data_IF_144331167024
#
_entry.id   IF_144331167024
#
_cell.length_a   1.000
_cell.length_b   1.000
_cell.length_c   1.000
_cell.angle_alpha   90.00
_cell.angle_beta   90.00
_cell.angle_gamma   90.00
#
_symmetry.space_group_name_H-M   'P 1'
#
loop_
_entity.id
_entity.type
_entity.pdbx_description
1 polymer ?
#
# COMPACT_ATOMS: atom_id res chain seq x y z
N UNK A 1 24.44 78.31 -36.84
CA UNK A 1 25.12 77.10 -36.31
C UNK A 1 26.54 76.73 -37.05
N UNK A 2 27.39 76.22 -35.93
CA UNK A 2 28.73 76.74 -36.72
C UNK A 2 29.03 74.83 -37.10
N UNK A 3 29.54 75.54 -38.36
CA UNK A 3 29.63 73.76 -39.36
C UNK A 3 30.45 72.68 -38.43
N UNK A 4 31.19 72.84 -37.68
CA UNK A 4 32.06 71.78 -36.66
C UNK A 4 30.75 71.19 -35.79
N UNK A 5 29.66 71.72 -35.70
CA UNK A 5 28.70 71.12 -34.76
C UNK A 5 27.83 70.16 -35.42
N UNK A 6 28.04 70.53 -37.12
CA UNK A 6 27.15 69.71 -37.71
C UNK A 6 27.87 68.12 -37.82
N UNK A 7 29.01 68.44 -38.52
CA UNK A 7 29.68 67.53 -38.46
C UNK A 7 30.18 66.40 -37.43
N UNK A 8 30.54 67.12 -36.18
CA UNK A 8 30.50 65.77 -34.83
C UNK A 8 28.84 65.31 -34.88
N UNK A 9 27.94 65.89 -35.05
CA UNK A 9 26.75 64.97 -34.75
C UNK A 9 26.26 64.21 -35.77
N UNK A 10 26.90 64.29 -37.13
CA UNK A 10 26.62 63.29 -38.47
C UNK A 10 27.63 62.59 -38.31
N UNK A 11 28.99 62.60 -37.48
CA UNK A 11 29.93 61.72 -37.18
C UNK A 11 29.24 60.64 -36.22
N UNK A 12 29.06 61.54 -35.32
CA UNK A 12 28.01 60.32 -34.19
C UNK A 12 27.27 59.64 -34.45
N UNK A 13 26.09 59.88 -35.50
CA UNK A 13 24.84 59.26 -36.33
C UNK A 13 25.81 58.01 -36.74
N UNK A 14 26.93 58.10 -37.43
CA UNK A 14 27.43 56.99 -37.95
C UNK A 14 27.82 56.43 -37.67
N UNK A 15 28.34 56.83 -36.19
CA UNK A 15 29.12 55.85 -35.24
C UNK A 15 28.20 54.81 -34.59
N UNK A 16 26.89 55.50 -34.59
CA UNK A 16 25.95 54.65 -33.51
C UNK A 16 25.33 53.17 -35.26
N UNK A 17 25.23 53.79 -36.02
CA UNK A 17 24.99 52.66 -37.28
C UNK A 17 25.74 51.54 -37.95
N UNK A 18 27.65 51.83 -37.08
CA UNK A 18 28.36 51.08 -37.81
C UNK A 18 28.79 49.82 -36.38
N UNK A 19 27.82 49.61 -35.92
CA UNK A 19 27.98 48.55 -34.77
C UNK A 19 27.32 46.90 -35.48
N UNK A 20 27.44 47.24 -36.80
CA UNK A 20 26.96 45.91 -37.79
C UNK A 20 28.34 45.05 -36.78
N UNK A 21 28.22 44.31 -35.82
CA UNK A 21 29.54 43.52 -35.50
C UNK A 21 29.92 42.53 -36.81
N UNK A 22 31.02 42.57 -37.52
CA UNK A 22 31.53 41.80 -38.34
C UNK A 22 31.48 40.21 -37.70
N UNK A 23 30.04 40.16 -37.61
CA UNK A 23 30.22 38.31 -37.81
C UNK A 23 30.96 37.46 -38.96
N UNK A 24 31.96 37.34 -38.02
CA UNK A 24 33.26 36.60 -38.75
C UNK A 24 32.98 35.66 -39.45
N UNK A 25 33.55 35.37 -41.05
CA UNK A 25 32.98 34.81 -41.63
C UNK A 25 33.44 33.24 -41.11
N UNK A 26 33.46 32.93 -40.21
CA UNK A 26 33.32 31.65 -39.99
C UNK A 26 32.09 30.79 -39.59
N UNK A 27 30.83 31.50 -40.08
CA UNK A 27 29.43 31.18 -39.88
C UNK A 27 29.19 29.95 -40.94
N UNK A 28 29.99 28.76 -40.60
CA UNK A 28 29.59 27.49 -41.06
C UNK A 28 27.85 27.71 -40.81
N UNK A 29 26.87 27.77 -41.93
CA UNK A 29 25.61 27.27 -41.85
C UNK A 29 26.03 25.65 -42.12
N UNK A 30 25.98 25.37 -40.66
CA UNK A 30 25.31 24.08 -40.40
C UNK A 30 23.97 23.65 -40.91
N UNK A 31 24.01 22.74 -42.00
CA UNK A 31 22.88 22.50 -42.31
C UNK A 31 21.59 22.04 -41.20
N UNK A 32 20.89 22.46 -41.03
CA UNK A 32 19.68 22.44 -40.20
C UNK A 32 20.00 20.70 -39.47
N UNK A 33 20.38 20.43 -38.71
CA UNK A 33 20.43 18.75 -38.60
C UNK A 33 18.15 19.03 -37.86
N UNK A 34 17.62 18.83 -38.77
CA UNK A 34 16.51 18.20 -38.89
C UNK A 34 16.80 16.25 -38.28
N UNK A 35 16.97 15.88 -37.01
CA UNK A 35 17.19 14.91 -36.16
C UNK A 35 15.59 14.84 -35.86
N UNK A 36 14.90 14.26 -36.80
CA UNK A 36 13.21 13.25 -36.35
C UNK A 36 13.29 12.82 -35.39
N UNK A 37 14.56 13.12 -34.33
CA UNK A 37 14.45 12.53 -33.03
C UNK A 37 15.69 13.26 -32.24
N UNK A 38 15.06 13.37 -30.59
CA UNK A 38 16.27 13.58 -30.08
C UNK A 38 16.81 12.36 -29.21
N UNK A 39 16.32 11.19 -28.88
CA UNK A 39 16.62 10.65 -28.25
C UNK A 39 16.56 8.99 -29.30
N UNK A 40 18.19 8.53 -29.14
CA UNK A 40 18.58 6.85 -29.64
C UNK A 40 17.76 5.79 -29.36
N UNK A 41 17.32 5.81 -27.57
CA UNK A 41 16.36 4.78 -27.60
C UNK A 41 15.62 5.75 -25.86
N UNK A 42 14.38 5.05 -25.40
CA UNK A 42 13.82 5.26 -24.25
C UNK A 42 14.12 3.79 -23.77
N UNK A 43 14.44 3.47 -22.23
CA UNK A 43 14.39 2.26 -21.95
C UNK A 43 13.40 2.42 -20.78
N UNK A 44 12.75 1.28 -20.56
CA UNK A 44 12.40 1.09 -19.31
C UNK A 44 13.16 -0.12 -18.33
N UNK A 45 13.32 0.03 -16.89
CA UNK A 45 13.49 -1.09 -16.46
C UNK A 45 12.91 -1.29 -14.87
N UNK A 46 13.07 -2.50 -14.23
CA UNK A 46 12.40 -2.64 -12.78
C UNK A 46 11.05 -3.49 -12.82
N UNK A 47 9.93 -3.08 -13.07
CA UNK A 47 9.00 -4.40 -12.82
C UNK A 47 8.21 -4.52 -14.67
N UNK A 48 8.92 -3.68 -15.41
CA UNK A 48 8.54 -3.57 -16.69
C UNK A 48 8.51 -4.50 -17.73
N UNK A 49 8.15 -5.57 -18.04
CA UNK A 49 8.09 -6.59 -19.01
C UNK A 49 8.15 -6.31 -20.24
N UNK A 50 8.66 -6.62 -21.35
CA UNK A 50 8.86 -6.00 -22.50
C UNK A 50 7.95 -7.57 -23.09
N UNK A 51 6.98 -7.65 -23.49
CA UNK A 51 6.60 -9.02 -24.56
C UNK A 51 6.59 -8.42 -25.97
N UNK A 52 7.87 -9.18 -26.19
CA UNK A 52 8.15 -9.16 -27.89
C UNK A 52 7.03 -9.28 -29.05
N UNK A 53 6.68 -10.24 -28.61
CA UNK A 53 5.49 -10.47 -29.86
C UNK A 53 4.61 -9.39 -29.57
N UNK A 54 4.07 -9.01 -28.73
CA UNK A 54 2.74 -8.42 -28.75
C UNK A 54 3.19 -6.57 -29.06
N UNK A 55 4.36 -6.30 -28.68
CA UNK A 55 4.84 -5.13 -28.49
C UNK A 55 4.94 -4.46 -27.62
N UNK A 56 4.27 -4.48 -26.49
CA UNK A 56 3.48 -4.31 -25.29
C UNK A 56 4.35 -4.58 -23.75
N UNK A 57 4.38 -3.50 -23.19
CA UNK A 57 5.25 -3.36 -21.84
C UNK A 57 3.86 -3.79 -20.63
N UNK A 58 4.31 -4.98 -20.30
CA UNK A 58 3.57 -5.62 -19.12
C UNK A 58 3.96 -5.47 -17.57
N UNK A 59 3.23 -4.65 -16.86
CA UNK A 59 3.68 -4.66 -15.41
C UNK A 59 2.55 -5.21 -14.45
N UNK A 60 2.98 -6.26 -13.91
CA UNK A 60 2.20 -6.90 -12.76
C UNK A 60 2.67 -6.68 -11.43
N UNK A 61 3.89 -5.86 -10.95
CA UNK A 61 4.08 -5.70 -9.45
C UNK A 61 4.28 -4.31 -9.58
N UNK A 62 4.12 -3.98 -8.03
CA UNK A 62 5.07 -2.74 -7.43
C UNK A 62 6.17 -2.63 -7.55
N UNK A 63 7.04 -1.91 -7.48
CA UNK A 63 8.57 -1.89 -7.58
C UNK A 63 9.47 -0.53 -8.00
N UNK A 64 10.42 0.00 -7.51
CA UNK A 64 11.48 0.46 -8.40
C UNK A 64 11.46 0.37 -9.39
N UNK A 65 11.37 1.55 -10.85
CA UNK A 65 10.98 1.56 -11.86
C UNK A 65 11.90 2.96 -12.06
N UNK A 66 12.59 2.55 -13.42
CA UNK A 66 13.33 3.70 -13.77
C UNK A 66 13.08 3.77 -15.67
N UNK A 67 13.00 5.02 -16.02
CA UNK A 67 13.21 5.23 -17.58
C UNK A 67 14.59 5.81 -17.81
N UNK A 68 15.36 5.49 -18.56
CA UNK A 68 16.89 5.50 -19.11
C UNK A 68 16.29 6.33 -20.49
N UNK A 69 17.22 7.53 -20.93
CA UNK A 69 16.77 8.16 -22.11
C UNK A 69 18.63 7.90 -22.38
N UNK A 70 18.67 7.47 -23.86
CA UNK A 70 19.92 7.54 -24.40
C UNK A 70 19.68 9.21 -25.08
N UNK A 71 20.08 9.92 -25.31
CA UNK A 71 19.89 10.87 -26.25
C UNK A 71 20.99 11.13 -27.43
N UNK A 72 20.64 11.66 -28.93
CA UNK A 72 21.85 11.54 -29.78
C UNK A 72 22.90 12.11 -29.59
N UNK A 73 24.01 12.32 -30.49
CA UNK A 73 25.09 13.22 -29.93
C UNK A 73 24.56 14.66 -30.27
N UNK A 74 24.85 15.11 -29.43
CA UNK A 74 24.81 16.62 -30.25
C UNK A 74 23.51 17.31 -28.76
N UNK A 75 22.38 16.27 -28.34
CA UNK A 75 21.97 16.75 -27.57
C UNK A 75 21.77 17.09 -26.05
N UNK A 76 21.39 17.65 -25.44
CA UNK A 76 21.56 18.01 -23.96
C UNK A 76 19.80 17.54 -23.40
N UNK A 77 19.71 16.38 -22.74
CA UNK A 77 18.19 16.80 -22.21
C UNK A 77 18.11 17.39 -21.20
N UNK A 78 17.29 18.25 -20.75
CA UNK A 78 16.89 19.02 -20.01
C UNK A 78 16.30 18.25 -19.03
N UNK A 79 14.88 18.19 -19.19
CA UNK A 79 13.50 17.36 -18.45
C UNK A 79 13.54 16.06 -19.42
N UNK A 80 12.82 15.02 -18.65
CA UNK A 80 12.38 14.14 -19.03
C UNK A 80 10.53 14.08 -18.11
N UNK A 81 9.80 13.43 -18.39
CA UNK A 81 8.39 13.30 -18.00
C UNK A 81 7.83 11.98 -18.46
N UNK A 82 7.84 11.04 -17.89
CA UNK A 82 7.12 9.73 -17.39
C UNK A 82 5.85 9.64 -17.11
N UNK A 83 5.07 8.95 -17.91
CA UNK A 83 3.34 8.79 -17.81
C UNK A 83 2.80 7.69 -17.94
N UNK A 84 1.77 7.53 -16.96
CA UNK A 84 0.94 5.92 -17.05
C UNK A 84 -0.49 6.48 -16.94
N UNK A 85 -1.29 6.67 -17.75
CA UNK A 85 -2.59 7.39 -17.32
C UNK A 85 -2.72 8.94 -17.05
N UNK A 86 -3.32 9.29 -15.68
CA UNK A 86 -3.02 10.19 -15.07
C UNK A 86 -1.73 10.56 -14.36
N UNK A 87 -1.35 9.65 -13.90
CA UNK A 87 0.19 9.30 -13.33
C UNK A 87 1.50 9.89 -14.00
N UNK A 88 2.18 10.69 -13.06
CA UNK A 88 3.14 11.57 -13.51
C UNK A 88 4.80 11.62 -12.87
N UNK A 89 5.65 11.48 -13.59
CA UNK A 89 6.87 11.35 -12.82
C UNK A 89 7.62 12.08 -13.48
N UNK A 90 8.73 13.15 -13.17
CA UNK A 90 9.65 14.26 -13.51
C UNK A 90 11.11 14.06 -13.22
N UNK A 91 12.04 13.99 -14.01
CA UNK A 91 13.20 13.95 -13.97
C UNK A 91 13.96 15.31 -14.63
N UNK A 92 14.85 15.70 -13.62
CA UNK A 92 16.08 17.04 -14.82
C UNK A 92 17.32 15.51 -15.59
N UNK A 93 16.96 15.57 -16.61
CA UNK A 93 18.21 14.62 -17.06
C UNK A 93 17.92 13.43 -17.43
N UNK A 94 18.74 12.42 -17.62
CA UNK A 94 18.69 11.07 -19.01
C UNK A 94 18.05 10.30 -17.78
N UNK A 95 18.12 9.99 -16.86
CA UNK A 95 17.29 9.28 -15.50
C UNK A 95 16.29 9.45 -14.87
N UNK A 96 15.29 8.96 -14.93
CA UNK A 96 14.37 9.05 -14.10
C UNK A 96 13.71 7.86 -12.95
N UNK A 97 13.91 7.97 -11.89
CA UNK A 97 13.87 6.36 -10.87
C UNK A 97 12.56 7.51 -10.51
N UNK A 98 11.44 6.20 -10.38
CA UNK A 98 10.25 6.09 -9.22
C UNK A 98 9.59 5.20 -8.90
N UNK A 99 8.88 4.92 -7.94
CA UNK A 99 8.06 3.91 -7.20
C UNK A 99 7.33 3.76 -8.15
N UNK A 100 6.83 2.69 -9.12
CA UNK A 100 5.29 2.21 -9.31
C UNK A 100 4.98 1.12 -8.23
N UNK A 101 3.94 1.56 -8.05
CA UNK A 101 2.56 1.17 -7.31
C UNK A 101 1.26 0.94 -7.70
N UNK A 102 1.56 -0.36 -8.32
CA UNK A 102 0.21 -0.78 -9.22
C UNK A 102 -1.02 -1.11 -8.39
N UNK A 103 -0.77 -1.37 -7.29
CA UNK A 103 -1.86 -1.94 -6.48
C UNK A 103 -3.01 -0.80 -6.31
N UNK A 104 -2.49 0.69 -6.62
CA UNK A 104 -3.05 1.88 -6.49
C UNK A 104 -3.52 2.31 -8.16
N UNK A 105 -3.29 1.05 -9.09
CA UNK A 105 -3.87 1.18 -10.65
C UNK A 105 -4.31 0.41 -11.04
N UNK A 106 -6.18 0.36 -11.49
CA UNK A 106 -6.57 -0.87 -12.07
C UNK A 106 -6.44 -1.47 -13.36
N UNK A 107 -6.39 -2.66 -13.07
CA UNK A 107 -6.35 -3.47 -14.14
C UNK A 107 -6.79 -3.33 -15.53
N UNK A 108 -5.69 -3.18 -16.04
CA UNK A 108 -6.06 -2.57 -17.63
C UNK A 108 -5.04 -2.48 -18.88
N UNK A 109 -5.64 -1.82 -19.67
CA UNK A 109 -4.60 -1.71 -20.87
C UNK A 109 -4.66 0.24 -20.47
N UNK A 110 -3.34 0.74 -20.84
CA UNK A 110 -2.85 2.16 -20.35
C UNK A 110 -2.03 2.47 -21.40
N UNK A 111 -1.41 3.70 -21.80
CA UNK A 111 -0.47 4.07 -22.23
C UNK A 111 0.91 4.57 -21.59
N UNK A 112 1.60 3.66 -21.54
CA UNK A 112 3.30 4.12 -21.01
C UNK A 112 3.88 5.11 -21.98
N UNK A 113 4.08 6.70 -21.61
CA UNK A 113 4.90 7.79 -22.21
C UNK A 113 5.71 8.19 -21.33
N UNK A 114 6.80 8.39 -22.48
CA UNK A 114 7.74 9.60 -22.32
C UNK A 114 7.80 10.61 -23.04
N UNK A 115 8.03 11.88 -22.33
CA UNK A 115 8.26 13.04 -22.68
C UNK A 115 9.68 13.81 -22.66
N UNK A 116 10.30 14.04 -23.34
CA UNK A 116 11.72 14.32 -23.67
C UNK A 116 12.26 15.89 -24.27
N UNK A 117 11.89 16.73 -22.94
CA UNK A 117 12.83 17.71 -23.41
C UNK A 117 14.41 18.26 -23.45
N UNK A 118 14.93 18.72 -24.83
CA UNK A 118 16.27 18.69 -24.95
C UNK A 118 16.77 20.39 -25.67
N UNK A 119 18.09 20.37 -25.50
CA UNK A 119 18.58 21.33 -26.50
C UNK A 119 19.98 20.77 -26.79
N UNK A 120 20.04 21.48 -27.78
CA UNK A 120 21.21 21.14 -28.77
C UNK A 120 22.74 22.41 -28.16
N UNK A 121 23.90 21.83 -28.05
CA UNK A 121 25.39 22.38 -27.94
C UNK A 121 26.02 22.67 -28.82
N UNK A 122 25.34 23.21 -29.85
CA UNK A 122 25.68 23.28 -31.18
C UNK A 122 26.31 24.77 -31.34
N UNK A 123 26.79 25.61 -30.39
CA UNK A 123 27.12 27.04 -30.33
C UNK A 123 26.15 27.91 -30.88
N UNK A 124 24.97 27.65 -31.59
CA UNK A 124 24.35 28.81 -32.06
C UNK A 124 24.14 29.89 -31.25
N UNK A 125 23.98 31.27 -32.02
CA UNK A 125 23.05 32.27 -30.69
C UNK A 125 21.82 32.06 -30.10
N UNK A 126 21.31 30.57 -31.08
CA UNK A 126 19.67 30.58 -30.68
C UNK A 126 20.34 29.37 -29.27
N UNK A 127 20.87 28.57 -29.28
CA UNK A 127 21.43 27.84 -28.69
C UNK A 127 22.01 28.60 -27.25
N UNK A 128 23.06 29.26 -27.06
CA UNK A 128 23.71 30.54 -26.59
C UNK A 128 22.43 31.38 -25.77
N UNK A 129 21.09 31.70 -25.98
CA UNK A 129 20.44 31.89 -25.47
C UNK A 129 19.22 31.59 -25.17
N UNK A 130 19.24 29.97 -25.30
CA UNK A 130 18.76 28.93 -24.59
C UNK A 130 17.05 28.76 -25.16
N UNK A 131 17.12 29.22 -26.65
CA UNK A 131 15.70 29.36 -27.73
C UNK A 131 15.64 27.96 -28.41
N UNK A 132 16.80 27.42 -28.75
CA UNK A 132 16.68 25.85 -28.75
C UNK A 132 16.32 24.67 -28.06
N UNK A 133 15.10 24.82 -27.96
CA UNK A 133 13.94 23.67 -27.26
C UNK A 133 13.21 22.66 -28.43
N UNK A 134 13.95 21.23 -27.96
CA UNK A 134 13.08 20.42 -28.57
C UNK A 134 12.47 19.05 -27.60
N UNK A 135 11.71 18.66 -28.32
CA UNK A 135 10.26 18.29 -27.59
C UNK A 135 9.71 17.09 -27.96
N UNK A 136 10.38 15.54 -27.47
CA UNK A 136 9.59 14.27 -28.34
C UNK A 136 9.00 13.46 -27.33
N UNK A 137 8.02 13.17 -27.46
CA UNK A 137 7.42 11.93 -26.75
C UNK A 137 6.96 11.06 -27.47
N UNK A 138 7.37 10.15 -26.84
CA UNK A 138 7.03 8.50 -27.01
C UNK A 138 6.38 7.29 -25.98
N UNK A 139 5.39 6.66 -26.72
CA UNK A 139 4.38 6.51 -26.16
C UNK A 139 4.24 5.04 -26.63
N UNK A 140 3.86 3.91 -25.91
CA UNK A 140 3.90 2.09 -25.41
C UNK A 140 2.58 1.95 -24.79
N UNK A 141 1.73 0.68 -25.73
CA UNK A 141 1.08 0.35 -24.62
C UNK A 141 1.51 -0.33 -24.15
N UNK A 142 1.29 -0.62 -22.94
CA UNK A 142 1.03 -0.93 -21.46
C UNK A 142 -0.24 -1.52 -20.99
N UNK A 143 0.25 -2.81 -20.50
CA UNK A 143 -1.17 -3.65 -19.64
C UNK A 143 -0.61 -3.73 -18.25
N UNK A 144 -1.43 -3.44 -17.30
CA UNK A 144 -1.17 -3.85 -15.78
C UNK A 144 -2.25 -4.48 -15.27
N UNK A 145 -1.90 -5.53 -15.07
CA UNK A 145 -2.29 -6.69 -14.76
C UNK A 145 -1.60 -7.17 -13.34
N UNK A 146 -1.88 -6.09 -12.13
CA UNK A 146 -1.71 -6.38 -10.66
C UNK A 146 -2.42 -7.33 -10.43
N UNK A 147 -1.88 -8.37 -9.26
CA UNK A 147 -2.50 -9.07 -8.53
C UNK A 147 -3.61 -8.29 -7.53
N UNK A 148 -4.95 -8.24 -7.83
CA UNK A 148 -5.92 -7.76 -6.84
C UNK A 148 -5.85 -9.13 -5.62
N UNK A 149 -6.11 -7.96 -4.59
CA UNK A 149 -6.37 -8.59 -3.27
C UNK A 149 -7.85 -9.35 -3.37
N UNK A 150 -7.85 -10.81 -3.13
CA UNK A 150 -8.79 -11.43 -3.73
C UNK A 150 -10.18 -10.77 -2.64
N UNK A 151 -11.33 -11.15 -2.93
CA UNK A 151 -12.50 -11.13 -2.50
C UNK A 151 -12.75 -12.16 -1.59
N UNK A 152 -11.74 -13.24 -1.80
CA UNK A 152 -12.70 -14.50 -1.27
C UNK A 152 -12.54 -14.49 0.34
N UNK A 153 -13.93 -15.13 0.41
CA UNK A 153 -14.25 -15.24 2.02
C UNK A 153 -13.25 -16.43 2.80
N UNK A 154 -12.91 -16.38 3.27
CA UNK A 154 -12.36 -17.40 4.04
C UNK A 154 -13.45 -18.09 5.10
N UNK A 155 -13.29 -19.55 5.02
CA UNK A 155 -13.87 -20.25 5.80
C UNK A 155 -13.55 -20.50 7.44
N UNK A 156 -14.32 -20.46 7.89
CA UNK A 156 -14.11 -20.89 9.51
C UNK A 156 -15.29 -21.72 10.12
N UNK A 157 -14.69 -22.24 11.20
CA UNK A 157 -15.33 -23.23 12.42
C UNK A 157 -14.98 -22.78 13.58
N UNK A 158 -15.53 -23.12 15.05
CA UNK A 158 -15.36 -23.62 15.93
C UNK A 158 -14.84 -24.86 16.45
N UNK A 159 -13.54 -25.64 16.21
CA UNK A 159 -13.53 -27.14 16.80
C UNK A 159 -14.08 -27.29 18.38
N UNK A 160 -13.65 -28.49 18.54
CA UNK A 160 -14.16 -29.34 19.84
C UNK A 160 -13.43 -28.72 21.13
N UNK A 161 -12.11 -28.18 20.75
CA UNK A 161 -11.24 -27.56 21.90
C UNK A 161 -11.35 -25.95 22.06
N UNK A 162 -12.86 -25.43 21.17
CA UNK A 162 -12.83 -24.23 21.32
C UNK A 162 -11.72 -23.00 20.42
N UNK A 163 -11.48 -23.54 19.51
CA UNK A 163 -10.38 -22.84 19.15
C UNK A 163 -11.23 -22.55 17.58
N UNK A 164 -11.26 -21.16 17.09
CA UNK A 164 -11.15 -20.87 15.70
C UNK A 164 -10.42 -21.36 14.66
N UNK A 165 -10.85 -22.49 14.04
CA UNK A 165 -9.81 -22.40 12.60
C UNK A 165 -10.57 -22.33 11.06
N UNK A 166 -9.72 -21.62 10.72
CA UNK A 166 -9.54 -20.85 9.69
C UNK A 166 -9.40 -21.57 8.30
N UNK A 167 -9.66 -21.91 7.35
CA UNK A 167 -9.56 -22.51 5.98
C UNK A 167 -8.98 -21.52 4.73
N UNK A 168 -8.33 -22.11 3.73
CA UNK A 168 -8.14 -21.23 2.91
C UNK A 168 -8.07 -22.48 1.56
N UNK A 169 -8.11 -22.00 0.28
CA UNK A 169 -8.33 -22.59 -1.07
C UNK A 169 -6.68 -21.99 -1.57
N UNK A 170 -5.94 -23.17 -2.17
CA UNK A 170 -4.47 -23.04 -3.01
C UNK A 170 -4.46 -23.89 -4.19
N UNK A 171 -4.43 -23.00 -5.22
CA UNK A 171 -4.18 -23.95 -6.73
C UNK A 171 -2.36 -24.92 -6.20
N UNK A 172 -2.71 -26.36 -6.38
CA UNK A 172 -1.47 -26.71 -6.53
C UNK A 172 -0.34 -26.91 -7.46
N UNK A 173 -0.76 -26.17 -8.64
CA UNK A 173 0.06 -24.82 -8.96
C UNK A 173 1.21 -24.50 -8.68
N UNK A 174 1.10 -23.60 -7.61
CA UNK A 174 1.85 -22.64 -6.72
C UNK A 174 2.28 -23.06 -5.89
N UNK A 175 2.73 -24.79 -6.22
CA UNK A 175 3.52 -25.51 -5.09
C UNK A 175 5.16 -25.47 -5.23
N UNK A 176 5.43 -25.35 -6.83
CA UNK A 176 6.57 -25.32 -7.17
C UNK A 176 7.27 -23.56 -6.35
N UNK A 177 7.04 -22.52 -6.09
CA UNK A 177 7.20 -21.32 -6.06
C UNK A 177 7.09 -21.30 -4.67
N UNK A 178 6.61 -22.02 -3.91
CA UNK A 178 6.04 -21.52 -2.41
C UNK A 178 6.74 -21.44 -1.43
N UNK A 179 7.24 -20.54 -0.60
CA UNK A 179 7.92 -20.47 0.44
C UNK A 179 7.02 -20.51 1.98
N UNK A 180 6.13 -19.95 2.46
CA UNK A 180 4.84 -20.04 3.04
C UNK A 180 4.10 -19.42 3.19
N UNK A 181 2.96 -19.89 4.37
CA UNK A 181 1.98 -18.91 4.56
C UNK A 181 1.71 -17.97 5.57
N UNK A 182 1.34 -16.72 5.30
CA UNK A 182 1.31 -15.63 6.07
C UNK A 182 -0.19 -15.40 6.80
N UNK A 183 -0.60 -15.71 7.86
CA UNK A 183 -1.88 -15.54 8.52
C UNK A 183 -1.75 -14.61 9.86
N UNK A 184 -2.67 -13.36 9.14
CA UNK A 184 -2.70 -11.88 9.70
C UNK A 184 -3.91 -11.81 10.56
N UNK A 185 -4.16 -11.38 11.88
CA UNK A 185 -5.12 -11.51 12.47
C UNK A 185 -4.65 -9.51 13.18
N UNK A 186 -6.10 -8.82 12.97
CA UNK A 186 -5.96 -7.25 13.58
C UNK A 186 -7.25 -6.90 13.81
N UNK A 187 -7.18 -6.48 15.04
CA UNK A 187 -8.40 -6.31 16.14
C UNK A 187 -8.78 -4.84 15.39
N UNK A 188 -10.34 -4.99 15.20
CA UNK A 188 -11.03 -3.44 15.56
C UNK A 188 -11.47 -2.72 16.35
N UNK A 189 -10.89 -2.01 17.01
CA UNK A 189 -10.90 -1.47 18.32
C UNK A 189 -10.82 0.18 18.11
N UNK A 190 -11.72 1.07 18.38
CA UNK A 190 -11.55 2.85 18.09
C UNK A 190 -10.20 2.76 18.84
N UNK A 191 -10.03 2.21 19.94
CA UNK A 191 -9.02 2.31 20.88
C UNK A 191 -7.50 2.30 20.55
N UNK A 192 -7.11 0.68 20.62
CA UNK A 192 -6.51 0.23 20.28
C UNK A 192 -6.48 -0.74 19.27
N UNK A 193 -5.11 -0.64 18.05
CA UNK A 193 -4.95 -1.63 17.07
C UNK A 193 -4.16 -2.63 17.49
N UNK A 194 -4.39 -3.67 17.50
CA UNK A 194 -3.14 -4.70 17.29
C UNK A 194 -3.66 -5.68 16.18
N UNK A 195 -2.24 -6.07 15.90
CA UNK A 195 -2.10 -7.52 14.74
C UNK A 195 -1.07 -8.16 15.18
N UNK A 196 -1.17 -9.55 15.18
CA UNK A 196 -0.25 -10.48 15.33
C UNK A 196 -0.27 -11.33 13.77
N UNK A 197 0.91 -12.02 13.91
CA UNK A 197 1.26 -12.40 12.26
C UNK A 197 1.52 -13.76 12.43
N UNK A 198 1.52 -14.91 11.91
CA UNK A 198 1.96 -16.44 11.99
C UNK A 198 1.71 -16.77 10.94
N UNK A 199 3.23 -17.78 11.19
CA UNK A 199 3.76 -17.66 9.72
C UNK A 199 3.36 -19.84 9.41
N UNK A 200 2.93 -20.15 8.20
CA UNK A 200 3.13 -21.87 7.86
C UNK A 200 3.72 -21.89 6.48
N UNK A 201 5.00 -23.22 7.14
CA UNK A 201 5.98 -23.51 5.97
C UNK A 201 5.52 -24.31 5.35
N UNK A 202 3.99 -25.25 5.48
CA UNK A 202 3.84 -26.33 5.15
C UNK A 202 2.38 -26.11 3.81
N UNK A 203 2.70 -26.04 2.54
CA UNK A 203 1.77 -25.81 1.75
C UNK A 203 0.94 -26.76 1.78
N UNK A 204 0.78 -28.22 2.18
CA UNK A 204 -0.27 -29.15 2.04
C UNK A 204 -1.31 -28.65 3.59
N UNK A 205 -0.90 -28.06 4.19
CA UNK A 205 -1.71 -27.51 5.72
C UNK A 205 -2.76 -26.18 5.23
N UNK A 206 -3.59 -25.99 4.78
CA UNK A 206 -4.42 -25.05 4.28
C UNK A 206 -5.36 -24.90 5.46
N UNK A 207 -4.98 -24.74 6.69
CA UNK A 207 -5.60 -24.04 7.83
C UNK A 207 -5.03 -23.56 8.96
N UNK A 208 -5.81 -22.98 9.96
CA UNK A 208 -4.84 -22.36 11.13
C UNK A 208 -6.28 -22.68 12.31
N UNK A 209 -5.72 -23.21 13.12
CA UNK A 209 -6.28 -22.88 14.29
C UNK A 209 -5.48 -22.32 15.56
N UNK A 210 -6.35 -20.90 16.10
CA UNK A 210 -5.95 -19.83 16.88
C UNK A 210 -6.06 -20.01 18.02
N UNK A 211 -5.14 -20.29 18.83
CA UNK A 211 -4.92 -19.91 20.54
C UNK A 211 -5.07 -18.91 20.79
N UNK A 212 -4.89 -17.79 20.30
CA UNK A 212 -4.52 -16.41 20.79
C UNK A 212 -6.35 -15.71 20.54
N UNK A 213 -7.04 -16.07 19.70
CA UNK A 213 -8.65 -15.82 19.50
C UNK A 213 -9.16 -15.94 20.79
N UNK A 214 -10.00 -14.85 21.65
CA UNK A 214 -11.02 -14.93 22.61
C UNK A 214 -12.13 -14.28 22.18
N UNK A 215 -12.31 -14.18 20.64
CA UNK A 215 -13.67 -13.23 20.41
C UNK A 215 -13.81 -12.29 20.39
N UNK A 216 -12.96 -11.77 20.26
CA UNK A 216 -13.20 -9.89 19.95
C UNK A 216 -13.34 -9.74 18.38
N UNK A 217 -13.87 -8.31 18.41
CA UNK A 217 -13.92 -7.78 16.41
C UNK A 217 -12.67 -7.76 15.57
N UNK A 218 -12.42 -8.47 14.93
CA UNK A 218 -10.89 -8.32 14.44
C UNK A 218 -11.21 -8.71 12.63
N UNK A 219 -10.41 -8.89 11.91
CA UNK A 219 -10.21 -9.05 10.68
C UNK A 219 -8.83 -10.16 10.95
N UNK A 220 -9.59 -11.38 9.90
CA UNK A 220 -8.29 -12.80 9.47
C UNK A 220 -8.18 -12.33 7.94
N UNK A 221 -6.55 -11.89 7.42
CA UNK A 221 -5.99 -12.11 6.24
C UNK A 221 -5.76 -13.27 6.24
N UNK A 222 -5.37 -13.92 4.98
CA UNK A 222 -4.75 -15.22 4.33
C UNK A 222 -3.73 -14.58 3.48
N UNK A 223 -2.21 -15.17 3.77
CA UNK A 223 -1.27 -15.33 2.04
C UNK A 223 -0.46 -15.87 2.00
N UNK A 224 0.11 -15.98 0.48
CA UNK A 224 1.03 -16.93 0.24
C UNK A 224 1.77 -16.24 -0.01
N UNK A 225 3.24 -16.59 0.03
CA UNK A 225 4.25 -15.84 -0.09
C UNK A 225 5.41 -17.00 -1.26
N UNK A 226 6.10 -16.62 -1.96
CA UNK A 226 6.79 -17.02 -2.95
C UNK A 226 8.71 -16.74 -2.38
N UNK A 227 9.09 -17.74 -2.81
CA UNK A 227 10.95 -17.58 -2.91
C UNK A 227 11.50 -16.39 -3.64
N UNK A 228 10.46 -16.64 -5.16
CA UNK A 228 11.29 -15.28 -5.75
C UNK A 228 10.17 -14.30 -5.57
N UNK A 229 9.11 -13.55 -4.57
CA UNK A 229 8.85 -12.71 -5.06
C UNK A 229 8.57 -12.36 -2.98
N UNK A 230 9.65 -12.52 -2.32
CA UNK A 230 9.69 -11.93 -0.95
C UNK A 230 8.66 -10.74 -0.42
N UNK A 231 8.78 -10.05 -1.29
CA UNK A 231 8.47 -8.74 -0.67
C UNK A 231 6.25 -8.26 -1.45
N UNK A 232 5.96 -9.39 -2.36
CA UNK A 232 4.59 -9.48 -2.75
C UNK A 232 3.76 -10.61 -2.41
N UNK A 233 2.93 -11.03 -1.82
CA UNK A 233 2.39 -11.88 -1.46
C UNK A 233 1.20 -12.01 -1.95
N UNK A 234 0.53 -13.14 -2.56
CA UNK A 234 -0.93 -13.17 -3.66
C UNK A 234 -1.98 -13.67 -1.90
N UNK A 235 -2.64 -12.75 -1.91
CA UNK A 235 -4.06 -12.74 -0.93
C UNK A 235 -5.35 -14.21 -1.28
N UNK A 236 -4.81 -15.13 -0.40
CA UNK A 236 -5.77 -16.17 -0.31
C UNK A 236 -7.43 -15.97 0.01
N UNK A 237 -7.46 -14.90 0.73
CA UNK A 237 -8.93 -14.27 1.38
C UNK A 237 -8.82 -13.60 2.49
N UNK A 238 -9.93 -13.27 3.18
CA UNK A 238 -10.56 -12.16 4.38
C UNK A 238 -11.02 -12.83 4.97
N UNK A 239 -11.75 -12.72 6.16
CA UNK A 239 -12.81 -13.28 6.96
C UNK A 239 -13.10 -12.09 8.19
N UNK A 240 -13.82 -11.36 8.26
CA UNK A 240 -14.12 -10.53 8.79
C UNK A 240 -15.17 -10.98 10.11
N UNK A 241 -14.64 -11.23 11.39
CA UNK A 241 -15.51 -10.92 12.46
C UNK A 241 -16.13 -9.91 13.61
N UNK A 242 -17.59 -10.52 13.64
CA UNK A 242 -17.83 -9.56 14.57
C UNK A 242 -17.62 -9.72 16.03
N UNK A 243 -17.80 -8.94 17.60
CA UNK A 243 -16.88 -9.76 18.90
C UNK A 243 -18.57 -10.56 18.72
N UNK A 244 -18.29 -11.54 19.89
CA UNK A 244 -18.76 -12.60 20.33
C UNK A 244 -19.20 -12.02 21.30
N UNK A 245 -20.75 -12.32 21.58
CA UNK A 245 -21.33 -12.31 22.98
C UNK A 245 -22.07 -13.55 23.19
N UNK A 246 -21.83 -13.74 24.67
CA UNK A 246 -22.04 -15.03 25.55
C UNK A 246 -23.34 -14.53 26.00
N UNK A 247 -24.01 -16.17 26.10
CA UNK A 247 -25.24 -16.59 26.49
C UNK A 247 -24.93 -16.58 27.92
N UNK A 248 -25.16 -15.45 28.59
CA UNK A 248 -25.29 -14.99 30.33
C UNK A 248 -26.49 -15.65 30.54
N UNK A 249 -26.62 -16.51 32.32
CA UNK A 249 -28.15 -16.88 32.78
C UNK A 249 -27.54 -16.96 34.09
N UNK A 250 -28.37 -16.13 34.87
CA UNK A 250 -28.58 -15.75 36.25
C UNK A 250 -29.11 -16.62 36.82
N UNK A 251 -28.45 -18.08 37.66
CA UNK A 251 -29.32 -19.21 38.24
C UNK A 251 -30.14 -18.83 39.30
N UNK A 252 -28.94 -17.93 39.83
CA UNK A 252 -30.51 -17.25 41.27
C UNK A 252 -29.81 -16.05 41.68
N UNK A 253 -30.11 -14.70 41.99
CA UNK A 253 -30.51 -13.84 42.97
C UNK A 253 -30.84 -13.73 43.94
N UNK A 254 -29.79 -13.49 45.08
CA UNK A 254 -30.36 -12.93 46.56
C UNK A 254 -29.98 -11.83 46.79
N UNK A 255 -30.47 -10.87 48.03
CA UNK A 255 -30.20 -10.10 48.47
C UNK A 255 -28.45 -9.73 48.18
N UNK A 256 -27.55 -10.72 48.87
CA UNK A 256 -26.46 -10.34 49.12
C UNK A 256 -25.50 -11.07 48.34
N UNK A 257 -26.40 -12.11 47.07
CA UNK A 257 -25.31 -12.57 46.23
C UNK A 257 -26.15 -13.01 44.95
N UNK A 258 -25.09 -13.23 44.09
CA UNK A 258 -25.46 -13.90 42.76
C UNK A 258 -24.89 -14.95 42.11
N UNK A 259 -25.27 -16.17 41.83
CA UNK A 259 -24.68 -17.38 40.76
C UNK A 259 -24.97 -16.42 39.45
N UNK A 260 -24.11 -16.75 38.29
CA UNK A 260 -24.31 -16.79 36.85
C UNK A 260 -23.44 -18.25 36.12
N UNK A 261 -23.88 -18.31 35.61
CA UNK A 261 -23.20 -19.05 34.08
C UNK A 261 -23.76 -18.55 33.03
N UNK A 262 -22.45 -18.84 31.78
CA UNK A 262 -22.27 -18.43 30.98
C UNK A 262 -21.68 -19.72 29.95
N UNK A 263 -23.02 -19.70 28.63
CA UNK A 263 -21.99 -20.40 27.49
C UNK A 263 -21.33 -19.08 26.64
N UNK A 264 -20.23 -19.71 26.04
CA UNK A 264 -19.35 -19.19 25.44
C UNK A 264 -18.79 -19.85 24.07
N UNK A 265 -18.77 -19.69 22.77
CA UNK A 265 -18.61 -20.71 21.72
C UNK A 265 -16.62 -20.74 22.05
N UNK A 266 -16.09 -19.99 22.41
CA UNK A 266 -14.66 -19.66 22.28
C UNK A 266 -13.88 -20.42 23.63
N UNK A 267 -12.69 -21.22 23.62
CA UNK A 267 -11.78 -21.15 24.82
C UNK A 267 -11.28 -20.41 25.38
N UNK A 268 -11.86 -19.16 26.45
CA UNK A 268 -11.36 -18.44 27.19
C UNK A 268 -11.40 -18.67 28.27
N UNK A 269 -11.01 -18.00 29.65
CA UNK A 269 -11.02 -17.49 30.69
C UNK A 269 -11.53 -16.22 31.04
N UNK A 270 -12.13 -16.15 31.58
CA UNK A 270 -13.13 -14.63 31.81
C UNK A 270 -12.67 -14.32 33.25
N UNK A 271 -12.31 -13.34 33.49
CA UNK A 271 -12.37 -12.38 34.65
C UNK A 271 -13.59 -11.67 34.72
N UNK A 272 -14.48 -12.02 35.61
CA UNK A 272 -16.08 -11.57 36.69
C UNK A 272 -15.41 -10.14 36.58
N UNK A 273 -15.93 -9.23 36.49
CA UNK A 273 -15.82 -8.29 37.29
C UNK A 273 -17.15 -7.14 37.73
N UNK A 274 -17.39 -6.89 38.24
CA UNK A 274 -18.64 -5.72 39.54
C UNK A 274 -18.22 -4.93 40.31
N UNK A 275 -18.88 -3.60 39.74
CA UNK A 275 -18.47 -2.56 39.90
C UNK A 275 -17.04 -1.90 39.94
N UNK A 276 -16.38 -1.94 38.88
CA UNK A 276 -14.96 -2.26 38.44
C UNK A 276 -13.92 -3.14 39.48
N UNK A 277 -13.90 -3.82 40.13
CA UNK A 277 -13.63 -4.88 41.40
C UNK A 277 -13.74 -5.75 40.64
N UNK A 278 -12.56 -7.03 40.06
CA UNK A 278 -12.77 -8.24 40.23
C UNK A 278 -12.97 -9.35 41.15
N UNK A 279 -14.41 -9.53 41.09
CA UNK A 279 -14.92 -10.67 41.74
C UNK A 279 -14.66 -12.13 41.65
N UNK A 280 -14.56 -12.35 40.31
CA UNK A 280 -13.97 -13.71 39.93
C UNK A 280 -12.75 -13.59 38.76
N UNK A 281 -11.58 -14.17 39.35
CA UNK A 281 -10.54 -14.26 38.07
C UNK A 281 -10.32 -15.63 37.60
N UNK A 282 -10.43 -15.43 35.77
CA UNK A 282 -9.45 -16.30 35.30
C UNK A 282 -10.88 -17.64 35.69
N UNK A 283 -11.88 -17.81 35.18
CA UNK A 283 -12.93 -18.56 34.83
C UNK A 283 -13.16 -19.08 33.58
N UNK A 284 -13.51 -20.55 33.88
CA UNK A 284 -13.17 -21.42 32.83
C UNK A 284 -14.10 -22.89 32.67
N UNK A 285 -14.66 -22.71 33.70
CA UNK A 285 -15.76 -23.76 33.94
C UNK A 285 -17.36 -22.86 33.42
N UNK A 286 -17.41 -21.86 33.27
CA UNK A 286 -18.31 -21.11 32.62
C UNK A 286 -19.52 -19.90 33.65
N UNK A 287 -18.70 -20.53 35.18
CA UNK A 287 -19.73 -20.11 36.32
C UNK A 287 -18.96 -19.57 37.26
N UNK A 288 -20.09 -18.89 37.55
CA UNK A 288 -18.99 -17.48 38.78
C UNK A 288 -20.29 -17.21 40.11
N UNK A 289 -19.72 -17.37 41.11
CA UNK A 289 -20.39 -16.92 42.35
C UNK A 289 -19.87 -15.52 43.12
N UNK A 290 -20.63 -14.44 43.26
CA UNK A 290 -20.11 -13.56 44.17
C UNK A 290 -20.43 -12.42 45.16
N UNK A 291 -20.36 -12.00 45.98
CA UNK A 291 -21.12 -11.01 46.52
C UNK A 291 -21.73 -9.66 46.30
N UNK A 292 -22.64 -9.10 45.75
CA UNK A 292 -23.44 -7.84 45.68
C UNK A 292 -23.19 -7.25 46.92
N UNK A 293 -22.80 -7.48 47.42
CA UNK A 293 -22.47 -5.64 48.71
C UNK A 293 -21.69 -5.01 48.18
N UNK A 294 -22.22 -3.40 48.69
CA UNK A 294 -20.92 -2.53 48.81
C UNK A 294 -20.92 -1.63 47.61
N UNK A 295 -21.93 -2.19 46.24
CA UNK A 295 -21.47 -1.09 44.86
C UNK A 295 -23.19 -0.89 44.62
N UNK A 296 -23.20 0.26 44.35
CA UNK A 296 -24.14 1.34 43.59
C UNK A 296 -24.85 0.89 42.65
N UNK A 297 -23.84 0.89 41.11
CA UNK A 297 -24.30 0.21 40.05
C UNK A 297 -23.98 -1.35 39.99
N UNK A 298 -25.32 -1.52 39.34
CA UNK A 298 -25.65 -3.04 39.49
C UNK A 298 -24.91 -3.50 37.84
N UNK A 299 -23.89 -3.05 37.39
CA UNK A 299 -23.06 -4.35 35.92
C UNK A 299 -22.26 -4.43 36.57
N UNK A 300 -22.31 -6.07 35.73
CA UNK A 300 -21.55 -7.09 35.69
C UNK A 300 -20.87 -6.73 34.32
N UNK A 301 -19.34 -7.15 34.23
CA UNK A 301 -18.64 -6.68 32.86
C UNK A 301 -17.65 -8.58 33.00
N UNK A 302 -18.01 -9.31 31.98
CA UNK A 302 -17.45 -10.45 31.46
C UNK A 302 -16.09 -10.13 30.55
N UNK A 303 -14.81 -10.21 30.78
CA UNK A 303 -13.54 -9.85 30.29
C UNK A 303 -12.54 -11.94 29.85
N UNK A 304 -13.36 -11.85 28.84
CA UNK A 304 -12.57 -13.14 27.87
C UNK A 304 -11.07 -12.66 27.63
N UNK A 305 -10.04 -13.71 27.84
CA UNK A 305 -9.17 -13.86 28.01
C UNK A 305 -8.82 -15.13 26.81
N UNK A 306 -7.49 -16.07 25.91
CA UNK A 306 -6.97 -16.65 26.08
C UNK A 306 -6.30 -17.42 27.02
N UNK A 307 -7.00 -18.63 27.13
CA UNK A 307 -7.18 -19.69 27.95
C UNK A 307 -5.09 -20.02 27.99
N UNK A 308 -4.08 -19.33 28.94
CA UNK A 308 -2.52 -19.61 29.34
C UNK A 308 -1.64 -18.55 28.48
N UNK A 309 -2.58 -17.33 27.98
CA UNK A 309 -1.92 -16.19 27.62
C UNK A 309 -2.78 -15.01 28.27
N UNK A 310 -2.14 -14.53 29.38
CA UNK A 310 -3.43 -13.93 30.41
C UNK A 310 -2.74 -12.10 30.37
N UNK A 311 -1.85 -11.79 29.43
CA UNK A 311 -1.60 -10.76 29.61
C UNK A 311 -2.13 -9.56 28.52
N UNK A 312 -3.08 -10.62 27.57
CA UNK A 312 -4.11 -9.43 27.16
C UNK A 312 -5.58 -9.75 27.06
N UNK A 313 -6.16 -8.13 27.13
CA UNK A 313 -7.56 -8.88 27.05
C UNK A 313 -8.56 -8.29 25.68
N UNK A 314 -9.43 -9.56 25.61
CA UNK A 314 -9.60 -9.31 24.08
C UNK A 314 -11.34 -9.30 23.45
N UNK A 315 -12.05 -9.82 24.31
CA UNK A 315 -13.24 -9.39 24.51
C UNK A 315 -13.86 -9.24 25.73
N UNK A 316 -14.71 -7.93 25.88
CA UNK A 316 -15.21 -7.79 26.94
C UNK A 316 -17.14 -7.58 26.88
N UNK A 317 -17.40 -8.61 27.56
CA UNK A 317 -19.02 -8.10 27.21
C UNK A 317 -19.75 -7.32 28.81
N UNK A 318 -20.76 -6.61 28.87
CA UNK A 318 -21.38 -5.79 30.31
C UNK A 318 -22.64 -6.02 30.03
N UNK A 319 -23.43 -6.09 31.10
CA UNK A 319 -24.90 -5.93 31.04
C UNK A 319 -25.02 -5.88 32.31
N UNK A 320 -26.60 -5.20 32.76
CA UNK A 320 -27.04 -4.21 33.86
C UNK A 320 -28.02 -5.26 34.11
N UNK A 321 -27.83 -6.11 35.76
CA UNK A 321 -28.80 -6.88 36.54
C UNK A 321 -29.82 -6.55 36.53
N UNK A 322 -30.27 -4.64 36.81
CA UNK A 322 -31.26 -4.42 37.06
C UNK A 322 -32.43 -4.89 35.93
N UNK A 323 -31.89 -5.68 34.80
CA UNK A 323 -32.27 -5.43 33.45
C UNK A 323 -32.80 -7.38 33.41
N UNK A 324 -32.64 -8.08 34.21
CA UNK A 324 -32.54 -9.16 34.61
C UNK A 324 -33.90 -9.69 35.25
N UNK A 325 -35.12 -10.50 34.92
CA UNK A 325 -35.79 -10.33 35.97
C UNK A 325 -35.47 -11.30 37.47
N UNK A 326 -36.16 -10.32 38.37
CA UNK A 326 -35.80 -11.11 39.42
C UNK A 326 -36.24 -12.86 39.68
N UNK A 327 -35.70 -13.59 39.39
CA UNK A 327 -35.57 -14.78 39.82
C UNK A 327 -36.09 -15.69 41.26
#
# INVERSE_FOLDING_TARGET
MNKSVVYLFVSVFFLFTSCEYRLGENFMDFEKWQADSVAMSVDFYGPFIHDWENKIFVVEHSGNAACQISPLPGFEVEKQIVRIGEMEWESDGTRCDFMLDVDLIPNGSYELSCEVFARTNNGTVAGQVGAERYVEKRSWPLKINARTESEFSLRHRVNEEGLIEIFWEVDGALRAGFDHYQIEFSTIDENAHSTYITQRSDFDKCFYADKRYAGEKGVYKVYIYFKSEADRPRSLGSLDLEQAEPEVQVEYMKEDRIRLSWTYPYHSAVDVVYGGEIVAEKVTDGIAEFSLAGQEERVVELRFSPVGDWGYKNANYSFNLENCPNI
#
